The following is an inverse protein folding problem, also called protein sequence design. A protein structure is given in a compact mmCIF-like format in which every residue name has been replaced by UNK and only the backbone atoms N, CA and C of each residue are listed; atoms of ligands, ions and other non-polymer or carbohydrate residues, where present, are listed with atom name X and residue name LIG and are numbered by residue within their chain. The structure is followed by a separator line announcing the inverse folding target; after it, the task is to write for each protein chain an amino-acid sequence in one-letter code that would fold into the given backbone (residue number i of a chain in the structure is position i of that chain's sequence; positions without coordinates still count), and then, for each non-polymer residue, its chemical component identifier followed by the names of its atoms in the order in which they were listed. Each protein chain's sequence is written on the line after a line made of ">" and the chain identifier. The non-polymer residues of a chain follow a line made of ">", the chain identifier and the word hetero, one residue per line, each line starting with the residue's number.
data_IF_123737110614
#
_entry.id   IF_123737110614
#
_cell.length_a   1.000
_cell.length_b   1.000
_cell.length_c   1.000
_cell.angle_alpha   90.00
_cell.angle_beta   90.00
_cell.angle_gamma   90.00
#
_symmetry.space_group_name_H-M   'P 1'
#
loop_
_entity.id
_entity.type
_entity.pdbx_description
1 polymer ?
#
# COMPACT_ATOMS: atom_id res chain seq x y z
N UNK A 1 -16.37 12.28 9.37
CA UNK A 1 -15.01 12.10 8.79
C UNK A 1 -14.36 11.42 10.07
N UNK A 2 -14.54 11.34 11.38
CA UNK A 2 -14.04 10.90 12.52
C UNK A 2 -13.97 9.13 12.35
N UNK A 3 -14.21 8.44 11.63
CA UNK A 3 -13.70 7.17 11.58
C UNK A 3 -13.20 6.88 10.45
N UNK A 4 -12.29 7.56 9.44
CA UNK A 4 -11.59 7.84 8.53
C UNK A 4 -10.18 8.19 9.10
N UNK A 5 -10.08 9.32 9.69
CA UNK A 5 -8.99 9.82 10.23
C UNK A 5 -8.38 8.90 11.73
N UNK A 6 -9.21 8.04 12.23
CA UNK A 6 -8.81 6.74 13.11
C UNK A 6 -8.44 6.18 12.24
N UNK A 7 -9.01 5.59 11.20
CA UNK A 7 -8.39 4.57 10.49
C UNK A 7 -7.05 4.17 9.94
N UNK A 8 -7.05 5.24 9.49
CA UNK A 8 -5.66 6.22 8.60
C UNK A 8 -4.51 6.30 9.86
N UNK A 9 -5.15 6.72 11.10
CA UNK A 9 -4.08 6.99 12.05
C UNK A 9 -3.67 5.52 12.46
N UNK A 10 -4.53 4.58 12.74
CA UNK A 10 -4.35 2.71 13.27
C UNK A 10 -3.44 2.71 11.73
N UNK A 11 -3.66 2.40 10.66
CA UNK A 11 -2.60 2.03 9.67
C UNK A 11 -1.58 2.63 9.74
N UNK A 12 -1.51 4.19 9.91
CA UNK A 12 -0.07 4.38 9.91
C UNK A 12 0.82 4.10 11.57
N UNK A 13 0.42 3.68 12.54
CA UNK A 13 0.49 2.76 13.66
C UNK A 13 1.14 1.41 12.76
N UNK A 14 0.81 0.78 12.10
CA UNK A 14 0.59 -0.71 11.46
C UNK A 14 1.54 -0.70 10.28
N UNK A 15 1.57 -0.14 9.64
CA UNK A 15 2.08 -0.17 7.69
C UNK A 15 2.56 1.05 7.47
N UNK A 16 3.18 0.81 6.54
CA UNK A 16 4.15 1.93 5.50
C UNK A 16 3.03 3.34 5.09
N UNK A 17 2.57 4.49 5.60
CA UNK A 17 1.98 5.44 5.34
C UNK A 17 1.97 5.59 3.85
N UNK A 18 2.86 5.81 3.30
CA UNK A 18 3.04 5.58 1.39
C UNK A 18 2.59 4.84 0.91
N UNK A 19 1.64 3.54 1.27
CA UNK A 19 1.00 2.73 0.81
C UNK A 19 -0.75 3.58 0.91
N UNK A 20 -1.02 4.46 1.16
CA UNK A 20 -2.28 5.15 1.54
C UNK A 20 -2.04 6.71 0.88
N UNK A 21 -1.16 7.49 1.14
CA UNK A 21 -0.54 8.49 0.56
C UNK A 21 -0.53 8.27 -0.75
N UNK A 22 0.28 7.48 -1.75
CA UNK A 22 0.84 7.40 -2.73
C UNK A 22 -0.51 7.14 -3.70
N UNK A 23 -1.21 6.12 -3.49
CA UNK A 23 -2.38 6.34 -4.35
C UNK A 23 -3.42 7.26 -4.70
N UNK A 24 -3.77 7.77 -2.91
CA UNK A 24 -4.59 8.63 -2.45
C UNK A 24 -4.42 10.23 -3.79
N UNK A 25 -2.81 10.47 -3.30
CA UNK A 25 -2.92 11.74 -4.42
C UNK A 25 -2.76 11.25 -6.11
N UNK A 26 -2.26 9.77 -6.40
CA UNK A 26 -2.46 9.69 -7.30
C UNK A 26 -3.87 9.56 -8.43
N UNK A 27 -4.70 9.42 -7.43
CA UNK A 27 -6.08 9.42 -7.86
C UNK A 27 -6.79 10.68 -8.17
N UNK A 28 -6.48 11.25 -6.84
CA UNK A 28 -6.69 12.82 -6.80
C UNK A 28 -6.15 13.70 -8.48
N UNK A 29 -5.26 13.09 -8.96
CA UNK A 29 -4.46 13.48 -9.53
C UNK A 29 -5.21 13.05 -11.11
N UNK A 30 -5.63 11.69 -11.23
CA UNK A 30 -6.09 11.29 -12.33
C UNK A 30 -7.16 11.51 -12.39
N UNK A 31 -8.11 12.09 -11.38
CA UNK A 31 -9.61 12.24 -11.38
C UNK A 31 -9.84 13.97 -12.06
N UNK A 32 -8.43 14.57 -12.38
CA UNK A 32 -8.28 16.27 -12.75
C UNK A 32 -8.91 16.96 -11.80
N UNK A 33 -7.77 17.65 -10.73
CA UNK A 33 -8.19 18.46 -9.86
C UNK A 33 -8.74 20.09 -9.73
N UNK A 34 -9.84 20.47 -9.66
CA UNK A 34 -10.46 21.62 -10.36
C UNK A 34 -10.24 22.69 -9.39
N UNK A 35 -9.48 22.53 -8.56
CA UNK A 35 -9.86 23.60 -7.43
C UNK A 35 -8.40 23.90 -6.35
N UNK A 36 -8.08 25.01 -5.74
CA UNK A 36 -6.65 25.15 -5.30
C UNK A 36 -6.74 24.12 -3.86
N UNK A 37 -7.85 23.47 -3.12
CA UNK A 37 -7.98 22.65 -2.07
C UNK A 37 -8.00 21.49 -2.76
N UNK A 38 -7.91 21.03 -3.47
CA UNK A 38 -8.08 19.43 -4.40
C UNK A 38 -6.42 19.44 -4.43
N UNK A 39 -5.95 20.23 -5.22
CA UNK A 39 -4.03 20.88 -5.38
C UNK A 39 -3.65 20.65 -3.93
N UNK A 40 -4.29 21.33 -3.38
CA UNK A 40 -3.11 21.16 -2.07
C UNK A 40 -3.34 19.88 -1.40
N UNK A 41 -4.22 19.34 -1.25
CA UNK A 41 -4.16 17.90 -0.99
C UNK A 41 -3.44 16.59 -1.73
N UNK A 42 -3.41 16.86 -3.55
CA UNK A 42 -2.63 16.35 -4.19
C UNK A 42 -1.05 16.41 -3.53
N UNK A 43 -0.46 17.83 -3.30
CA UNK A 43 0.70 18.25 -2.82
C UNK A 43 1.06 17.65 -1.73
N UNK A 44 0.50 17.49 -0.67
CA UNK A 44 0.35 17.10 0.63
C UNK A 44 0.54 15.81 0.41
N UNK A 45 -0.40 14.95 -0.30
CA UNK A 45 -0.40 13.49 -0.34
C UNK A 45 0.25 12.86 -1.22
N UNK A 46 0.68 13.41 -2.24
CA UNK A 46 2.06 12.84 -3.45
C UNK A 46 3.22 13.10 -2.65
N UNK A 47 3.62 14.71 -2.17
CA UNK A 47 4.83 14.93 -1.27
C UNK A 47 5.11 14.09 0.09
N UNK A 48 4.17 13.54 0.95
CA UNK A 48 4.40 12.50 1.77
C UNK A 48 4.93 11.37 1.41
N UNK A 49 3.89 10.82 0.07
CA UNK A 49 3.79 9.29 -0.42
C UNK A 49 4.83 9.26 -1.03
N UNK A 50 6.22 10.23 -1.74
CA UNK A 50 7.14 10.33 -2.65
C UNK A 50 8.17 10.30 -1.55
N UNK A 51 8.30 11.51 -0.62
CA UNK A 51 9.27 11.90 0.27
C UNK A 51 9.71 10.48 1.12
N UNK A 52 8.53 9.60 1.47
CA UNK A 52 8.71 8.51 2.54
C UNK A 52 9.20 7.62 1.68
N UNK A 53 8.86 7.29 0.18
CA UNK A 53 9.47 6.33 -0.77
C UNK A 53 10.63 6.23 -1.24
N UNK A 54 11.09 7.43 -1.09
CA UNK A 54 12.53 8.08 -1.47
C UNK A 54 13.91 8.22 -0.21
N UNK A 55 13.18 7.83 0.72
CA UNK A 55 14.49 7.79 1.68
C UNK A 55 15.28 6.44 1.64
N UNK A 56 16.70 6.41 1.43
CA UNK A 56 17.93 5.56 1.40
C UNK A 56 17.25 4.23 2.15
N UNK A 57 16.86 3.16 1.01
CA UNK A 57 16.92 1.91 1.66
C UNK A 57 17.31 1.27 2.80
N UNK A 58 16.86 0.97 4.35
CA UNK A 58 18.01 0.41 5.16
C UNK A 58 18.08 -0.78 5.04
N UNK A 59 17.71 -1.61 3.77
CA UNK A 59 17.83 -2.92 3.37
C UNK A 59 17.38 -3.57 2.73
N UNK A 60 17.18 -4.90 1.78
CA UNK A 60 16.85 -5.06 0.67
C UNK A 60 15.35 -5.07 0.56
N UNK A 61 15.10 -5.87 1.75
CA UNK A 61 13.75 -5.99 2.49
C UNK A 61 13.16 -4.55 2.13
N UNK A 62 13.24 -3.55 2.87
CA UNK A 62 12.78 -2.41 2.52
C UNK A 62 13.13 -1.26 1.10
N UNK A 63 14.16 -1.78 0.37
CA UNK A 63 13.87 -1.21 -1.03
C UNK A 63 12.76 -1.86 -1.82
N UNK A 64 13.10 -3.68 -1.90
CA UNK A 64 11.59 -4.36 -2.19
C UNK A 64 10.34 -3.66 -1.94
N UNK A 65 9.83 -3.22 -0.34
CA UNK A 65 8.86 -2.93 0.20
C UNK A 65 8.26 -1.36 -0.63
N UNK A 66 9.32 -0.89 -0.83
CA UNK A 66 8.98 0.57 -1.64
C UNK A 66 8.68 0.54 -3.30
N UNK A 67 9.57 -0.79 -3.76
CA UNK A 67 9.32 -0.61 -5.28
C UNK A 67 7.84 -1.34 -5.05
N UNK A 68 7.30 -2.36 -4.37
CA UNK A 68 6.30 -2.79 -4.52
C UNK A 68 5.38 -1.82 -4.48
N UNK A 69 5.13 -0.88 -3.26
CA UNK A 69 4.25 0.17 -3.14
C UNK A 69 4.26 1.05 -3.93
N UNK A 70 5.42 1.10 -5.30
CA UNK A 70 4.93 2.35 -6.38
C UNK A 70 4.45 1.62 -7.06
N UNK A 71 4.80 -0.19 -7.87
CA UNK A 71 4.05 -0.70 -8.51
C UNK A 71 2.75 -0.56 -8.38
N UNK A 72 2.23 -0.88 -7.14
CA UNK A 72 0.81 -1.42 -7.07
C UNK A 72 0.27 -0.32 -6.90
N UNK A 73 0.84 0.92 -6.80
CA UNK A 73 0.39 2.44 -7.26
C UNK A 73 -0.28 2.85 -8.22
N UNK A 74 0.66 2.64 -9.33
CA UNK A 74 0.93 2.64 -10.67
C UNK A 74 -0.47 1.72 -11.31
N UNK A 75 -0.02 0.21 -10.81
CA UNK A 75 -0.92 -0.35 -11.50
C UNK A 75 -2.33 0.14 -10.68
N UNK A 76 -3.28 0.14 -9.71
CA UNK A 76 -4.06 0.60 -9.15
C UNK A 76 -4.87 1.71 -9.89
N UNK A 77 -4.21 3.34 -9.75
CA UNK A 77 -4.13 4.30 -10.26
C UNK A 77 -4.51 4.18 -11.90
N UNK A 78 -3.46 3.24 -12.97
CA UNK A 78 -3.47 3.16 -14.13
C UNK A 78 -5.09 1.91 -14.73
N UNK A 79 -5.29 1.50 -13.43
CA UNK A 79 -6.02 0.58 -13.53
C UNK A 79 -7.42 1.02 -13.48
N UNK A 80 -7.89 2.22 -12.40
CA UNK A 80 -9.10 3.14 -12.08
C UNK A 80 -9.08 3.82 -13.19
N UNK A 81 -8.10 4.65 -14.00
CA UNK A 81 -8.61 5.73 -14.89
C UNK A 81 -8.82 5.43 -16.38
N UNK A 82 -8.12 3.48 -16.68
CA UNK A 82 -8.42 2.90 -18.36
C UNK A 82 -9.63 2.22 -18.13
N UNK A 83 -10.27 2.20 -17.09
CA UNK A 83 -11.83 1.60 -17.07
C UNK A 83 -12.66 2.45 -17.37
N UNK A 84 -13.41 1.78 -17.83
CA UNK A 84 -15.09 2.53 -18.23
C UNK A 84 -15.95 2.54 -16.83
N UNK A 85 -16.61 3.71 -16.11
CA UNK A 85 -17.24 3.66 -14.95
C UNK A 85 -18.04 2.89 -14.39
N UNK A 86 -18.89 2.15 -15.03
CA UNK A 86 -19.34 0.75 -15.10
C UNK A 86 -18.56 -0.73 -14.49
N UNK A 87 -17.48 -0.34 -14.45
CA UNK A 87 -16.49 -1.54 -14.72
C UNK A 87 -15.44 -1.06 -13.48
N UNK A 88 -15.39 -0.23 -12.48
CA UNK A 88 -14.37 0.51 -11.41
C UNK A 88 -14.98 -0.15 -10.30
N UNK A 89 -14.61 -1.74 -10.50
CA UNK A 89 -15.03 -2.46 -9.07
C UNK A 89 -13.73 -2.62 -8.14
N UNK A 90 -13.68 -2.06 -7.12
CA UNK A 90 -12.56 -1.83 -6.19
C UNK A 90 -11.82 -3.03 -6.32
N UNK A 91 -12.76 -4.34 -5.49
CA UNK A 91 -11.66 -5.51 -5.04
C UNK A 91 -11.27 -5.86 -6.22
N UNK A 92 -11.85 -6.01 -7.81
CA UNK A 92 -11.02 -6.51 -8.94
C UNK A 92 -10.14 -5.69 -9.25
N UNK A 93 -9.98 -4.04 -8.74
CA UNK A 93 -8.95 -3.40 -9.40
C UNK A 93 -7.55 -3.74 -8.32
N UNK A 94 -7.92 -3.41 -6.98
CA UNK A 94 -7.15 -3.67 -5.99
C UNK A 94 -6.63 -5.47 -6.24
N UNK A 95 -7.40 -6.06 -6.71
CA UNK A 95 -6.59 -7.76 -6.52
C UNK A 95 -5.81 -7.55 -7.75
N UNK A 96 -5.79 -6.95 -8.99
CA UNK A 96 -5.21 -7.13 -10.30
C UNK A 96 -3.75 -5.87 -10.08
N UNK A 97 -4.09 -4.84 -9.72
CA UNK A 97 -3.09 -4.48 -9.21
C UNK A 97 -1.76 -4.70 -8.22
N UNK A 98 -2.46 -5.95 -7.57
CA UNK A 98 -1.13 -6.57 -6.40
C UNK A 98 -0.66 -7.50 -7.78
N UNK A 99 -1.50 -8.43 -7.98
CA UNK A 99 -1.13 -9.36 -9.14
C UNK A 99 0.41 -8.82 -10.27
N UNK A 100 -0.14 -7.49 -10.90
CA UNK A 100 0.71 -7.17 -11.91
C UNK A 100 1.70 -6.35 -10.97
N UNK A 101 1.75 -5.77 -9.98
CA UNK A 101 2.87 -5.68 -8.80
C UNK A 101 3.62 -6.74 -8.58
N UNK A 102 3.06 -7.82 -8.05
CA UNK A 102 4.27 -9.06 -7.96
C UNK A 102 4.49 -9.65 -9.34
N UNK A 103 4.01 -9.45 -10.81
CA UNK A 103 4.65 -9.69 -11.44
C UNK A 103 5.86 -8.81 -11.85
N UNK A 104 5.49 -7.51 -12.08
CA UNK A 104 6.46 -6.38 -12.02
C UNK A 104 7.90 -6.84 -10.81
N UNK A 105 7.86 -6.89 -10.02
CA UNK A 105 8.75 -8.11 -9.00
C UNK A 105 9.38 -8.48 -9.86
N UNK A 106 8.51 -9.61 -9.82
CA UNK A 106 9.06 -11.17 -10.56
C UNK A 106 10.24 -10.72 -11.95
N UNK A 107 9.90 -9.81 -12.79
CA UNK A 107 10.46 -9.50 -13.72
C UNK A 107 11.62 -8.56 -13.31
N UNK A 108 11.50 -7.77 -12.58
CA UNK A 108 12.93 -6.93 -12.38
C UNK A 108 13.17 -7.50 -11.13
N UNK A 109 13.45 -8.45 -10.55
CA UNK A 109 14.37 -8.80 -9.47
C UNK A 109 14.72 -10.67 -9.92
N UNK A 110 13.75 -11.11 -11.10
CA UNK A 110 13.59 -13.09 -11.20
C UNK A 110 15.07 -12.89 -12.12
N UNK A 111 15.12 -12.29 -13.06
CA UNK A 111 16.02 -12.73 -14.32
C UNK A 111 17.15 -13.32 -14.20
N UNK A 112 17.84 -12.87 -13.32
CA UNK A 112 19.47 -12.79 -12.96
C UNK A 112 19.90 -14.11 -12.49
N UNK A 113 20.78 -15.11 -12.36
CA UNK A 113 22.04 -15.46 -11.75
C UNK A 113 21.52 -15.55 -10.32
N UNK A 114 21.80 -14.04 -9.59
CA UNK A 114 21.75 -13.81 -8.24
C UNK A 114 20.40 -13.97 -7.90
N UNK A 115 19.39 -14.07 -8.62
CA UNK A 115 18.16 -14.14 -8.12
C UNK A 115 17.75 -15.15 -6.79
N UNK A 116 18.38 -16.16 -6.66
CA UNK A 116 18.02 -17.08 -5.54
C UNK A 116 18.74 -16.62 -4.39
N UNK A 117 19.61 -15.70 -4.44
CA UNK A 117 20.49 -15.46 -2.95
C UNK A 117 19.88 -14.11 -2.34
N UNK A 118 18.95 -13.12 -3.70
CA UNK A 118 18.37 -12.06 -3.32
C UNK A 118 17.61 -12.43 -2.52
N UNK A 119 16.25 -13.74 -3.15
CA UNK A 119 15.32 -14.03 -2.36
C UNK A 119 15.80 -14.34 -1.23
N UNK A 120 16.68 -15.24 -0.79
CA UNK A 120 17.42 -16.07 0.62
C UNK A 120 17.51 -14.78 0.98
N UNK A 121 18.49 -13.58 0.90
CA UNK A 121 18.75 -12.49 1.83
C UNK A 121 17.39 -11.89 2.51
N UNK A 122 16.10 -11.45 1.40
CA UNK A 122 15.16 -10.99 1.76
C UNK A 122 14.43 -11.75 2.63
N UNK A 123 13.95 -12.65 2.18
CA UNK A 123 13.33 -14.12 3.08
C UNK A 123 14.18 -13.71 4.61
N UNK A 124 15.33 -14.05 4.62
CA UNK A 124 16.22 -13.97 5.92
C UNK A 124 15.70 -12.39 6.91
N UNK A 125 16.15 -11.17 6.10
CA UNK A 125 15.96 -10.21 6.67
C UNK A 125 14.22 -9.70 7.26
N UNK A 126 13.32 -10.58 6.51
CA UNK A 126 11.83 -10.66 6.87
C UNK A 126 11.54 -11.07 8.13
N UNK A 127 12.20 -12.55 8.14
CA UNK A 127 12.22 -13.26 8.97
C UNK A 127 12.71 -12.36 10.63
N UNK A 128 14.19 -12.07 10.51
CA UNK A 128 14.82 -11.46 11.24
C UNK A 128 13.70 -10.02 11.77
N UNK A 129 13.23 -8.92 10.96
CA UNK A 129 11.81 -8.27 10.95
C UNK A 129 10.68 -8.64 12.04
N UNK A 130 10.31 -9.59 11.87
CA UNK A 130 9.06 -10.30 12.80
C UNK A 130 9.51 -10.80 13.79
N UNK A 131 10.88 -11.31 14.01
CA UNK A 131 11.04 -11.58 15.37
C UNK A 131 11.80 -10.24 16.58
N UNK A 132 12.24 -9.12 15.62
CA UNK A 132 12.20 -7.91 16.75
C UNK A 132 11.22 -7.56 16.97
N UNK A 133 9.91 -7.64 16.19
CA UNK A 133 8.63 -7.43 16.27
C UNK A 133 7.70 -8.08 16.97
N UNK A 134 7.91 -9.45 17.55
CA UNK A 134 7.57 -10.28 18.63
C UNK A 134 8.61 -9.78 19.79
N UNK A 135 9.67 -10.12 19.91
CA UNK A 135 10.23 -9.49 21.17
C UNK A 135 9.69 -8.04 21.66
N UNK A 136 9.94 -7.54 20.86
CA UNK A 136 9.18 -5.76 21.28
C UNK A 136 7.48 -6.30 22.03
N UNK A 137 6.78 -6.79 21.71
CA UNK A 137 5.67 -7.00 21.57
C UNK A 137 5.75 -7.71 23.13
N UNK A 138 6.27 -9.17 22.77
CA UNK A 138 6.86 -9.60 24.47
C UNK A 138 7.47 -9.31 25.54
N UNK A 139 8.04 -7.61 25.28
CA UNK A 139 8.63 -7.19 26.44
C UNK A 139 7.85 -6.08 26.53
N UNK A 140 7.20 -5.37 26.11
CA UNK A 140 5.45 -4.37 26.70
C UNK A 140 4.38 -4.99 26.73
N UNK A 141 4.05 -5.93 26.27
CA UNK A 141 2.72 -6.62 26.69
C UNK A 141 2.50 -8.08 26.49
N UNK A 142 3.29 -8.85 27.70
CA UNK A 142 3.65 -10.65 27.59
C UNK A 142 2.23 -11.23 27.80
N UNK A 143 0.63 -10.64 28.33
CA UNK A 143 -0.53 -11.30 28.25
C UNK A 143 -1.02 -11.18 27.00
N UNK A 144 -0.70 -10.82 25.92
CA UNK A 144 -1.15 -10.06 24.61
C UNK A 144 -0.82 -11.25 23.49
N UNK A 145 0.52 -12.51 23.71
CA UNK A 145 1.17 -12.90 22.42
C UNK A 145 0.14 -13.96 22.78
N UNK A 146 -0.43 -14.81 23.38
CA UNK A 146 -1.79 -15.64 22.67
C UNK A 146 -2.74 -15.31 21.38
N UNK A 147 -3.01 -14.12 21.47
CA UNK A 147 -3.79 -13.43 20.68
C UNK A 147 -2.71 -12.63 19.49
N UNK A 148 -1.88 -12.78 19.72
CA UNK A 148 -0.75 -11.81 18.55
C UNK A 148 -0.35 -13.37 18.14
N UNK A 149 -0.40 -14.67 18.48
CA UNK A 149 0.33 -15.40 17.84
C UNK A 149 0.12 -15.30 16.10
N UNK A 150 -0.92 -15.89 15.52
CA UNK A 150 -1.57 -15.75 14.33
C UNK A 150 -0.90 -14.36 13.68
N UNK A 151 -1.13 -13.28 14.17
CA UNK A 151 -0.15 -12.27 13.35
C UNK A 151 1.02 -12.19 12.92
N UNK A 152 1.71 -12.88 13.65
CA UNK A 152 3.42 -12.98 13.97
C UNK A 152 3.91 -14.07 13.04
N UNK A 153 2.84 -15.23 12.77
CA UNK A 153 2.67 -16.15 11.85
C UNK A 153 3.08 -15.58 10.60
N UNK A 154 1.67 -14.73 10.14
CA UNK A 154 1.20 -14.16 9.40
C UNK A 154 2.58 -12.73 8.79
N UNK A 155 3.22 -12.32 9.63
CA UNK A 155 4.42 -11.94 9.37
C UNK A 155 5.64 -12.43 9.11
N UNK A 156 5.97 -13.56 9.19
CA UNK A 156 6.59 -14.69 8.92
C UNK A 156 6.61 -14.88 7.16
N UNK A 157 4.77 -14.95 6.91
CA UNK A 157 4.76 -15.01 5.68
C UNK A 157 4.70 -13.51 4.85
N UNK A 158 6.06 -12.70 5.05
CA UNK A 158 5.83 -11.50 4.07
C UNK A 158 5.00 -10.80 3.30
N UNK A 159 5.10 -11.81 2.16
CA UNK A 159 4.50 -11.51 0.85
C UNK A 159 3.08 -11.31 0.89
N UNK A 160 2.19 -12.13 1.98
CA UNK A 160 0.86 -12.09 1.73
C UNK A 160 0.61 -10.91 3.63
N UNK A 161 1.18 -10.67 4.21
CA UNK A 161 1.18 -9.60 5.10
C UNK A 161 0.92 -7.76 3.98
N UNK A 162 1.87 -7.80 3.27
CA UNK A 162 2.57 -7.24 2.49
C UNK A 162 1.33 -6.69 1.59
N UNK A 163 0.47 -7.69 1.01
CA UNK A 163 -0.68 -7.61 0.50
C UNK A 163 -1.67 -7.32 1.23
N UNK A 164 -2.28 -7.65 2.53
CA UNK A 164 -3.18 -7.02 2.90
C UNK A 164 -2.88 -5.67 3.43
N UNK A 165 -1.77 -5.18 3.76
CA UNK A 165 -1.28 -3.81 4.15
C UNK A 165 -1.64 -2.84 2.13
N UNK A 166 -1.49 -3.39 1.65
CA UNK A 166 -1.60 -2.87 0.31
C UNK A 166 -3.38 -2.90 0.00
N UNK A 167 -4.11 -3.84 0.31
CA UNK A 167 -5.54 -3.72 0.79
C UNK A 167 -6.24 -3.00 1.14
N UNK A 168 -5.61 -3.18 2.65
CA UNK A 168 -6.23 -2.04 3.09
C UNK A 168 -6.17 -0.58 3.35
N UNK A 169 -4.24 -0.22 2.62
CA UNK A 169 -4.26 1.21 2.18
C UNK A 169 -4.59 1.88 0.92
N UNK A 170 -5.12 0.84 0.18
CA UNK A 170 -5.78 1.57 -1.38
C UNK A 170 -7.17 1.65 -1.12
N UNK A 171 -7.58 0.76 0.04
CA UNK A 171 -9.22 0.85 0.83
C UNK A 171 -9.58 2.42 0.81
N UNK A 172 -8.52 2.58 1.79
CA UNK A 172 -8.63 3.72 2.91
C UNK A 172 -8.28 4.94 1.91
N UNK A 173 -7.51 4.85 0.54
CA UNK A 173 -7.23 5.29 -0.56
C UNK A 173 -8.30 5.84 -1.62
N UNK A 174 -9.11 4.63 -1.87
CA UNK A 174 -10.19 4.66 -2.61
C UNK A 174 -11.43 5.87 -1.99
N UNK A 175 -11.72 5.33 -0.47
CA UNK A 175 -12.58 5.77 0.01
C UNK A 175 -12.22 7.10 0.77
N UNK A 176 -11.60 7.58 0.63
CA UNK A 176 -10.63 8.96 0.79
C UNK A 176 -10.90 9.85 -0.48
N UNK A 177 -10.69 9.59 -1.80
CA UNK A 177 -10.91 9.92 -2.77
C UNK A 177 -12.25 10.10 -3.10
N UNK A 178 -13.16 9.02 -2.93
CA UNK A 178 -14.41 9.42 -3.39
C UNK A 178 -14.99 10.30 -2.31
N UNK A 179 -14.11 11.12 -1.56
CA UNK A 179 -15.10 12.05 -0.38
C UNK A 179 -14.22 13.47 -0.85
N UNK A 180 -12.90 13.47 -1.62
CA UNK A 180 -12.42 14.70 -1.56
C UNK A 180 -12.77 15.08 -3.03
N UNK A 181 -12.48 14.65 -3.92
CA UNK A 181 -13.01 14.73 -5.51
C UNK A 181 -13.96 15.45 -5.61
N UNK A 182 -13.89 16.10 -6.72
CA UNK A 182 -15.52 16.42 -6.87
C UNK A 182 -16.00 15.61 -8.01
N UNK A 183 -14.69 15.01 -8.84
CA UNK A 183 -15.81 14.05 -9.83
C UNK A 183 -14.72 12.87 -9.33
N UNK A 184 -14.88 12.35 -8.86
CA UNK A 184 -14.43 10.74 -7.91
C UNK A 184 -14.19 9.50 -9.33
N UNK A 185 -13.34 9.29 -9.16
CA UNK A 185 -13.14 7.71 -10.69
C UNK A 185 -13.96 7.07 -9.75
N UNK A 186 -14.68 6.42 -8.48
CA UNK A 186 -15.18 5.32 -8.02
C UNK A 186 -16.64 5.99 -7.73
N UNK A 187 -16.95 6.92 -8.63
CA UNK A 187 -18.56 7.12 -8.93
C UNK A 187 -18.91 6.30 -9.68
N UNK A 188 -19.86 5.60 -9.36
CA UNK A 188 -20.72 4.66 -10.11
C UNK A 188 -21.77 5.68 -10.99
N UNK A 189 -21.75 5.95 -12.33
CA UNK A 189 -22.75 6.79 -13.20
C UNK A 189 -24.11 5.97 -12.94
N UNK A 190 -24.88 7.00 -12.16
CA UNK A 190 -26.06 6.30 -11.61
C UNK A 190 -26.86 8.09 -12.75
N UNK A 191 -26.98 7.37 -13.90
CA UNK A 191 -27.24 7.58 -14.89
C UNK A 191 -28.05 6.79 -16.00
N UNK A 192 -28.38 5.46 -16.12
CA UNK A 192 -29.28 5.18 -17.22
C UNK A 192 -30.37 4.52 -16.67
#
# INVERSE_FOLDING_TARGET
>A
MGSLTLGVLLFAALAPVSLVALPFGALLLAAGPGTRGEWLWVALAAGAGTTLVAVPPGGMLDALSRLWIVLVTVAFVAGAALRPPGQRRFWRLALRACLYAAAGVMLLVGPGSAAPRVWTQIQWEATRAASRSVRYAVEVAPGLYPAFEPAVRLFAAWPLWLVLESLAGLGLAWRGHALIARTPLSATSLNT
#
